data_IF_441269512129
#
_entry.id   IF_441269512129
#
_cell.length_a   1.000
_cell.length_b   1.000
_cell.length_c   1.000
_cell.angle_alpha   90.00
_cell.angle_beta   90.00
_cell.angle_gamma   90.00
#
_symmetry.space_group_name_H-M   'P 1'
#
loop_
_entity.id
_entity.type
_entity.pdbx_description
1 polymer ?
#
# COMPACT_ATOMS: atom_id res chain seq x y z
N UNK A 1 -10.50 -23.17 -11.94
CA UNK A 1 -9.77 -22.24 -12.76
C UNK A 1 -10.64 -20.63 -11.89
N UNK A 2 -11.58 -20.84 -10.99
CA UNK A 2 -11.88 -19.04 -10.83
C UNK A 2 -10.99 -19.03 -9.76
N UNK A 3 -10.37 -19.79 -9.09
CA UNK A 3 -9.54 -19.29 -7.76
C UNK A 3 -8.07 -18.98 -8.23
N UNK A 4 -8.33 -18.98 -9.47
CA UNK A 4 -6.38 -18.37 -10.16
C UNK A 4 -6.69 -16.99 -10.40
N UNK A 5 -8.04 -16.77 -11.16
CA UNK A 5 -8.03 -15.16 -11.72
C UNK A 5 -7.91 -14.27 -10.40
N UNK A 6 -8.78 -14.74 -9.51
CA UNK A 6 -8.66 -14.02 -7.83
C UNK A 6 -7.10 -13.92 -7.32
N UNK A 7 -6.51 -14.74 -7.89
CA UNK A 7 -5.10 -14.43 -7.05
C UNK A 7 -3.97 -13.56 -7.91
N UNK A 8 -4.41 -13.65 -9.30
CA UNK A 8 -4.09 -12.66 -10.44
C UNK A 8 -3.91 -11.48 -10.01
N UNK A 9 -5.80 -10.73 -9.92
CA UNK A 9 -6.05 -9.79 -9.52
C UNK A 9 -5.26 -9.07 -7.94
N UNK A 10 -5.18 -9.82 -7.04
CA UNK A 10 -4.79 -9.42 -5.67
C UNK A 10 -3.51 -8.95 -5.92
N UNK A 11 -2.89 -9.40 -6.69
CA UNK A 11 -1.59 -9.23 -7.11
C UNK A 11 -1.13 -8.06 -8.02
N UNK A 12 -1.60 -8.31 -9.15
CA UNK A 12 -2.21 -7.01 -10.24
C UNK A 12 -3.01 -6.02 -9.26
N UNK A 13 -3.36 -5.80 -8.34
CA UNK A 13 -3.53 -4.80 -7.12
C UNK A 13 -2.59 -4.33 -6.67
N UNK A 14 -1.96 -5.12 -6.20
CA UNK A 14 -0.59 -4.77 -5.14
C UNK A 14 0.66 -4.39 -5.90
N UNK A 15 0.74 -4.24 -7.33
CA UNK A 15 1.62 -3.98 -8.34
C UNK A 15 0.79 -2.52 -8.29
N UNK A 16 -0.32 -2.38 -8.39
CA UNK A 16 -1.06 -1.05 -8.97
C UNK A 16 -0.70 -0.19 -7.96
N UNK A 17 -1.02 -0.69 -6.63
CA UNK A 17 -0.28 0.24 -5.33
C UNK A 17 1.19 0.58 -5.56
N UNK A 18 1.82 0.37 -5.84
CA UNK A 18 2.98 0.99 -6.29
C UNK A 18 3.28 1.81 -6.97
N UNK A 19 2.10 2.06 -8.17
CA UNK A 19 2.47 3.43 -9.39
C UNK A 19 1.56 4.62 -8.36
N UNK A 20 0.74 4.00 -7.57
CA UNK A 20 -0.03 5.41 -6.55
C UNK A 20 1.09 5.97 -6.10
N UNK A 21 2.27 5.03 -5.26
CA UNK A 21 3.17 6.32 -4.68
C UNK A 21 4.07 6.92 -5.67
N UNK A 22 4.48 6.64 -6.93
CA UNK A 22 5.06 7.26 -7.55
C UNK A 22 3.89 8.36 -8.20
N UNK A 23 3.02 8.44 -8.38
CA UNK A 23 1.62 9.44 -8.60
C UNK A 23 1.66 10.79 -7.98
N UNK A 24 2.08 9.52 -6.07
CA UNK A 24 2.36 10.94 -5.16
C UNK A 24 3.23 11.75 -5.23
N UNK A 25 4.29 11.26 -5.55
CA UNK A 25 5.37 11.97 -5.46
C UNK A 25 5.54 12.83 -6.93
N UNK A 26 4.80 12.92 -7.93
CA UNK A 26 4.27 13.91 -8.42
C UNK A 26 3.49 15.10 -8.35
N UNK A 27 2.29 14.69 -7.32
CA UNK A 27 1.43 15.48 -6.91
C UNK A 27 2.07 16.80 -6.22
N UNK A 28 2.40 17.62 -6.22
CA UNK A 28 2.56 18.96 -5.66
C UNK A 28 3.33 18.51 -4.22
N UNK A 29 4.78 18.11 -3.50
CA UNK A 29 4.96 18.51 -2.72
C UNK A 29 5.58 20.03 -3.19
N UNK A 30 5.27 20.65 -2.31
CA UNK A 30 5.43 22.08 -2.04
C UNK A 30 7.23 22.34 -1.40
N UNK A 31 8.22 22.93 -2.45
CA UNK A 31 9.64 22.63 -2.27
C UNK A 31 10.04 21.54 -3.24
N UNK A 32 9.60 20.60 -4.48
CA UNK A 32 10.30 20.04 -5.53
C UNK A 32 10.48 20.81 -6.30
N UNK A 33 11.53 20.98 -7.32
CA UNK A 33 11.26 21.39 -8.73
C UNK A 33 10.77 20.52 -10.05
N UNK A 34 9.84 19.60 -9.41
CA UNK A 34 8.75 18.80 -10.26
C UNK A 34 7.28 18.72 -9.96
N UNK A 35 6.74 19.93 -10.08
CA UNK A 35 5.89 20.29 -9.58
C UNK A 35 4.34 20.50 -11.03
N UNK A 36 4.25 19.48 -11.50
CA UNK A 36 3.58 19.65 -13.09
C UNK A 36 2.03 19.72 -12.50
N UNK A 37 1.67 19.67 -11.45
CA UNK A 37 -0.25 19.92 -11.32
C UNK A 37 -0.19 20.09 -9.64
N UNK A 38 -0.73 21.89 -9.50
CA UNK A 38 -0.62 22.65 -8.70
C UNK A 38 -1.76 22.34 -7.75
N UNK A 39 -2.64 21.36 -7.93
CA UNK A 39 -3.83 21.30 -7.53
C UNK A 39 -4.14 20.27 -6.58
N UNK A 40 -4.02 20.36 -5.67
CA UNK A 40 -3.90 19.39 -3.92
C UNK A 40 -5.19 18.40 -4.35
N UNK A 41 -6.20 19.08 -4.92
CA UNK A 41 -7.32 17.78 -4.90
C UNK A 41 -7.00 16.72 -5.71
N UNK A 42 -6.05 16.96 -6.78
CA UNK A 42 -5.09 15.30 -7.44
C UNK A 42 -4.62 14.59 -5.94
N UNK A 43 -4.04 15.16 -5.32
CA UNK A 43 -3.40 14.47 -4.24
C UNK A 43 -4.45 13.63 -3.62
N UNK A 44 -5.41 14.16 -3.11
CA UNK A 44 -6.84 13.99 -2.19
C UNK A 44 -7.28 12.41 -2.99
N UNK A 45 -7.62 12.80 -4.31
CA UNK A 45 -8.18 11.97 -5.47
C UNK A 45 -7.16 10.15 -4.94
N UNK A 46 -5.97 10.41 -5.27
CA UNK A 46 -5.32 9.28 -5.34
C UNK A 46 -4.86 9.10 -3.98
N UNK A 47 -5.26 9.42 -2.73
CA UNK A 47 -5.50 9.53 -1.79
C UNK A 47 -6.43 8.46 -1.46
N UNK A 48 -8.11 9.21 -1.55
CA UNK A 48 -9.10 8.16 -1.58
C UNK A 48 -8.78 6.92 -2.49
N UNK A 49 -8.61 7.22 -3.27
CA UNK A 49 -8.53 5.68 -4.49
C UNK A 49 -7.71 4.90 -3.79
N UNK A 50 -6.56 5.10 -3.59
CA UNK A 50 -5.26 4.04 -2.72
C UNK A 50 -6.00 3.78 -1.33
N UNK A 51 -6.56 4.43 -0.54
CA UNK A 51 -7.26 4.01 0.74
C UNK A 51 -8.65 3.26 0.50
N UNK A 52 -9.41 3.31 -0.51
CA UNK A 52 -10.64 2.93 -0.74
C UNK A 52 -10.11 0.86 -1.19
N UNK A 53 -8.99 1.32 -2.51
CA UNK A 53 -8.22 -0.23 -2.61
C UNK A 53 -7.83 -0.70 -1.64
N UNK A 54 -6.92 -0.21 -0.73
CA UNK A 54 -5.97 -0.93 0.08
C UNK A 54 -7.32 -1.72 1.42
N UNK A 55 -8.21 -0.95 1.69
CA UNK A 55 -9.46 -1.74 2.59
C UNK A 55 -10.32 -2.65 1.69
N UNK A 56 -10.48 -2.81 0.30
CA UNK A 56 -11.24 -3.57 -0.13
C UNK A 56 -10.62 -5.10 -0.09
N UNK A 57 -9.38 -5.09 -1.07
CA UNK A 57 -8.53 -5.99 -1.37
C UNK A 57 -8.17 -6.40 0.00
N UNK A 58 -7.45 -5.68 0.80
CA UNK A 58 -6.45 -6.15 1.76
C UNK A 58 -7.89 -7.42 2.78
N UNK A 59 -9.01 -6.67 2.68
CA UNK A 59 -10.30 -7.30 3.97
C UNK A 59 -10.38 -8.50 2.56
N UNK A 60 -10.89 -8.58 1.76
CA UNK A 60 -11.20 -9.50 0.80
C UNK A 60 -9.94 -10.61 1.14
N UNK A 61 -8.43 -10.24 0.77
CA UNK A 61 -7.06 -11.48 1.27
C UNK A 61 -7.20 -12.03 2.47
N UNK A 62 -7.79 -11.16 3.93
CA UNK A 62 -7.82 -11.46 4.73
C UNK A 62 -8.70 -12.46 5.07
N UNK A 63 -9.96 -12.64 4.40
CA UNK A 63 -11.05 -13.61 4.39
C UNK A 63 -10.75 -14.82 3.58
N UNK A 64 -9.99 -14.52 2.70
CA UNK A 64 -10.18 -15.74 1.87
C UNK A 64 -8.69 -16.83 2.28
N UNK A 65 -7.92 -16.35 3.26
CA UNK A 65 -6.53 -16.54 2.92
C UNK A 65 -6.77 -17.89 4.21
N UNK A 66 -7.48 -17.94 5.21
CA UNK A 66 -7.74 -18.66 6.26
C UNK A 66 -8.29 -20.03 5.71
N UNK A 67 -8.92 -19.39 4.48
CA UNK A 67 -10.17 -20.42 3.82
C UNK A 67 -8.91 -21.70 3.21
N UNK A 68 -8.02 -21.17 2.51
CA UNK A 68 -7.30 -21.93 1.84
C UNK A 68 -6.33 -22.83 2.46
N UNK A 69 -6.36 -23.14 4.11
CA UNK A 69 -5.59 -24.11 4.44
C UNK A 69 -6.19 -24.63 5.35
N UNK A 70 -5.67 -25.90 5.74
CA UNK A 70 -6.46 -26.87 6.24
C UNK A 70 -6.92 -26.03 7.98
N UNK A 71 -8.01 -26.47 8.28
CA UNK A 71 -8.80 -26.32 9.59
C UNK A 71 -7.69 -25.75 10.47
N UNK A 72 -6.89 -26.92 10.82
CA UNK A 72 -5.71 -27.10 12.36
C UNK A 72 -4.69 -25.60 11.89
N UNK A 73 -4.05 -25.07 11.41
CA UNK A 73 -3.38 -24.25 10.45
C UNK A 73 -4.25 -23.06 10.12
N UNK A 74 -5.71 -22.67 10.88
CA UNK A 74 -6.46 -21.16 10.13
C UNK A 74 -5.44 -20.54 11.24
N UNK A 75 -5.51 -20.60 12.32
CA UNK A 75 -5.17 -19.35 13.13
C UNK A 75 -3.61 -18.80 12.69
N UNK A 76 -2.72 -20.02 12.85
CA UNK A 76 -1.30 -19.72 12.56
C UNK A 76 -0.88 -19.04 11.28
N UNK A 77 -2.25 -19.48 10.38
CA UNK A 77 -1.92 -18.35 8.79
C UNK A 77 -2.70 -17.06 9.13
N UNK A 78 -3.78 -16.90 9.78
CA UNK A 78 -4.00 -15.37 9.94
C UNK A 78 -3.50 -14.54 10.70
N UNK A 79 -2.95 -15.41 11.73
CA UNK A 79 -1.78 -14.42 12.64
C UNK A 79 -0.25 -14.13 11.38
N UNK A 80 0.04 -14.92 10.92
CA UNK A 80 1.51 -14.63 10.25
C UNK A 80 0.94 -13.39 9.21
N UNK A 81 0.04 -13.65 8.38
CA UNK A 81 -0.74 -12.85 7.50
C UNK A 81 -1.03 -11.54 8.09
N UNK A 82 -1.58 -11.14 9.18
CA UNK A 82 -1.64 -9.95 9.93
C UNK A 82 -0.05 -9.60 10.36
N UNK A 83 0.37 -10.01 10.61
CA UNK A 83 2.19 -9.86 10.64
C UNK A 83 2.71 -9.53 9.47
N UNK A 84 2.86 -10.03 8.32
CA UNK A 84 3.07 -9.32 7.34
C UNK A 84 2.44 -8.08 7.31
N UNK A 85 1.14 -7.70 7.15
CA UNK A 85 0.75 -6.21 7.09
C UNK A 85 1.04 -5.51 7.81
N UNK A 86 1.31 -5.60 9.27
CA UNK A 86 1.49 -4.57 9.86
C UNK A 86 3.19 -4.36 9.78
N UNK A 87 3.74 -5.20 8.97
CA UNK A 87 5.39 -5.20 8.97
C UNK A 87 5.65 -4.05 7.83
N UNK A 88 5.12 -4.15 6.80
CA UNK A 88 4.58 -3.54 5.49
C UNK A 88 3.77 -2.08 5.80
N UNK A 89 3.26 -2.13 6.85
CA UNK A 89 2.89 -0.44 7.20
C UNK A 89 3.73 0.17 7.83
N UNK A 90 4.88 -0.20 8.54
CA UNK A 90 5.73 0.08 9.92
C UNK A 90 6.73 0.59 8.93
N UNK A 91 7.73 -0.76 7.96
CA UNK A 91 8.06 -0.42 6.89
C UNK A 91 8.13 0.92 6.16
N UNK A 92 6.81 1.27 5.57
CA UNK A 92 6.16 2.32 4.88
C UNK A 92 6.57 3.36 5.49
N UNK A 93 6.11 3.38 6.87
CA UNK A 93 5.79 4.81 7.93
C UNK A 93 7.97 5.18 7.68
N UNK A 94 8.81 3.63 7.94
CA UNK A 94 9.93 4.11 8.07
C UNK A 94 10.47 4.52 6.93
N UNK A 95 10.23 4.39 5.44
CA UNK A 95 10.38 4.91 4.55
C UNK A 95 10.04 6.31 3.99
N UNK A 96 8.88 6.36 4.84
CA UNK A 96 8.14 8.26 4.72
C UNK A 96 9.33 9.34 5.22
N UNK A 97 9.70 9.09 6.14
CA UNK A 97 11.37 9.51 6.73
C UNK A 97 12.61 9.10 6.14
N UNK A 98 12.72 8.33 6.16
CA UNK A 98 13.84 7.92 4.85
C UNK A 98 13.61 9.35 3.87
N UNK A 99 12.76 9.18 3.24
CA UNK A 99 12.15 9.77 1.86
C UNK A 99 12.62 11.19 2.25
N UNK A 100 11.97 11.42 3.53
CA UNK A 100 12.13 12.87 3.69
C UNK A 100 13.62 13.52 4.15
N UNK A 101 14.23 12.25 4.98
CA UNK A 101 15.87 12.54 4.81
C UNK A 101 16.69 13.18 3.50
N UNK A 102 15.72 12.42 2.87
CA UNK A 102 16.50 12.20 1.85
C UNK A 102 16.18 13.93 0.58
N UNK A 103 15.34 14.09 0.69
CA UNK A 103 14.65 15.02 0.23
C UNK A 103 15.22 16.81 0.74
N UNK A 104 14.54 16.73 1.96
CA UNK A 104 14.97 17.95 2.65
C UNK A 104 16.42 17.94 3.04
N UNK A 105 17.56 16.76 2.77
CA UNK A 105 18.56 16.39 3.48
C UNK A 105 18.77 17.18 4.96
N UNK A 106 17.67 17.36 5.60
CA UNK A 106 17.45 17.46 7.16
C UNK A 106 17.65 16.42 8.09
N UNK A 107 18.25 15.99 8.92
CA UNK A 107 18.32 14.79 10.55
C UNK A 107 16.80 15.14 10.19
N UNK A 108 16.39 14.20 10.23
CA UNK A 108 14.91 13.34 10.76
C UNK A 108 14.83 13.14 12.27
N UNK A 109 15.12 13.59 13.03
CA UNK A 109 15.49 13.57 14.23
C UNK A 109 15.68 15.38 14.44
#
# INVERSE_FOLDING_TARGET
LYVLGHRRLLVAAAVARLSFFGLFFVCNVRDSPFVMFKQDGVAVLVLVACAWSNGYFCSVAMMQSPHAVHRAHRELCSSIMFLCLCLGLTGGSLASFALRALLCRCNPF
#
